data_IF_464325500669
#
_entry.id   IF_464325500669
#
_cell.length_a   1.000
_cell.length_b   1.000
_cell.length_c   1.000
_cell.angle_alpha   90.00
_cell.angle_beta   90.00
_cell.angle_gamma   90.00
#
_symmetry.space_group_name_H-M   'P 1'
#
loop_
_entity.id
_entity.type
_entity.pdbx_description
1 polymer ?
#
# COMPACT_ATOMS: atom_id res chain seq x y z
N UNK A 1 22.55 7.62 -1.15
CA UNK A 1 21.03 8.16 0.23
C UNK A 1 20.51 6.29 0.46
N UNK A 2 20.02 6.01 2.03
CA UNK A 2 19.62 4.89 1.63
C UNK A 2 17.45 5.38 1.64
N UNK A 3 17.39 4.02 0.98
CA UNK A 3 15.79 4.10 0.04
C UNK A 3 15.02 3.00 0.89
N UNK A 4 13.91 3.06 1.09
CA UNK A 4 13.05 1.52 1.64
C UNK A 4 11.95 1.35 0.33
N UNK A 5 11.08 -0.10 1.10
CA UNK A 5 10.06 -0.20 -0.19
C UNK A 5 9.39 -0.11 1.08
N UNK A 6 8.28 1.07 0.69
CA UNK A 6 6.71 1.23 0.79
C UNK A 6 5.87 0.81 0.63
N UNK A 7 5.21 -0.40 1.51
CA UNK A 7 4.31 -1.53 0.75
C UNK A 7 3.19 -1.34 1.54
N UNK A 8 1.92 -1.02 0.67
CA UNK A 8 0.45 -0.54 1.10
C UNK A 8 -0.55 -1.56 1.12
N UNK A 9 -0.99 -2.33 1.72
CA UNK A 9 -1.90 -3.14 1.27
C UNK A 9 -3.57 -2.67 1.63
N UNK A 10 -4.37 -2.43 0.73
CA UNK A 10 -5.56 -1.82 0.68
C UNK A 10 -7.17 -2.75 0.38
N UNK A 11 -8.18 -2.74 1.15
CA UNK A 11 -9.36 -3.10 0.09
C UNK A 11 -9.05 -2.76 -1.21
N UNK A 12 -10.08 -3.43 -2.26
CA UNK A 12 -10.24 -3.00 -3.49
C UNK A 12 -10.79 -1.85 -3.47
N UNK A 13 -12.04 -1.93 -2.54
CA UNK A 13 -13.17 -0.42 -2.95
C UNK A 13 -12.13 1.17 -2.77
N UNK A 14 -10.63 0.84 -2.24
CA UNK A 14 -10.14 2.00 -1.88
C UNK A 14 -9.07 2.32 -2.86
N UNK A 15 -8.72 1.10 -4.01
CA UNK A 15 -7.70 1.51 -4.79
C UNK A 15 -7.48 2.72 -5.44
N UNK A 16 -8.80 3.25 -6.35
CA UNK A 16 -8.69 4.25 -7.29
C UNK A 16 -8.47 5.51 -6.31
N UNK A 17 -8.80 5.50 -5.51
CA UNK A 17 -8.89 6.50 -4.34
C UNK A 17 -7.33 6.99 -4.08
N UNK A 18 -6.79 5.63 -3.20
CA UNK A 18 -5.52 5.82 -3.17
C UNK A 18 -4.53 5.73 -4.51
N UNK A 19 -4.32 5.16 -4.86
CA UNK A 19 -4.08 5.79 -6.86
C UNK A 19 -4.06 6.84 -6.95
N UNK A 20 -5.22 7.88 -6.86
CA UNK A 20 -5.04 9.19 -6.91
C UNK A 20 -4.57 10.03 -6.14
N UNK A 21 -4.62 9.59 -5.34
CA UNK A 21 -3.52 10.35 -3.99
C UNK A 21 -2.13 10.50 -3.92
N UNK A 22 -1.73 9.01 -4.32
CA UNK A 22 -0.38 8.98 -4.66
C UNK A 22 0.10 9.86 -5.95
N UNK A 23 -0.37 9.83 -6.87
CA UNK A 23 -0.37 10.57 -8.07
C UNK A 23 -0.16 12.22 -8.12
N UNK A 24 -1.07 12.26 -6.89
CA UNK A 24 -0.61 13.87 -6.92
C UNK A 24 0.51 14.86 -6.06
N UNK A 25 0.91 13.42 -5.07
CA UNK A 25 2.44 13.87 -4.06
C UNK A 25 3.41 14.19 -4.88
N UNK A 26 4.08 15.30 -5.26
CA UNK A 26 5.52 15.51 -5.35
C UNK A 26 6.68 14.65 -4.74
N UNK A 27 6.37 14.40 -3.82
CA UNK A 27 7.28 13.36 -3.11
C UNK A 27 7.18 11.84 -3.71
N UNK A 28 6.65 11.56 -4.03
CA UNK A 28 6.15 10.42 -5.09
C UNK A 28 6.70 10.27 -6.16
N UNK A 29 7.68 9.53 -6.61
CA UNK A 29 8.77 9.60 -8.03
C UNK A 29 7.54 8.56 -8.63
N UNK A 30 7.01 7.64 -8.05
CA UNK A 30 6.07 6.57 -8.67
C UNK A 30 5.84 5.71 -8.11
N UNK A 31 4.87 4.35 -8.37
CA UNK A 31 4.67 3.41 -7.53
C UNK A 31 3.51 2.28 -8.78
N UNK A 32 3.77 1.00 -7.91
CA UNK A 32 3.14 0.19 -8.84
C UNK A 32 2.11 -0.28 -8.35
N UNK A 33 0.90 -1.08 -8.55
CA UNK A 33 0.13 -1.73 -7.67
C UNK A 33 -0.53 -2.63 -8.37
N UNK A 34 -0.74 -3.83 -7.56
CA UNK A 34 -1.15 -5.49 -8.29
C UNK A 34 -1.78 -6.15 -7.21
N UNK A 35 -2.93 -6.66 -7.53
CA UNK A 35 -3.68 -7.42 -6.95
C UNK A 35 -3.32 -8.57 -6.30
N UNK A 36 -3.31 -8.74 -5.04
CA UNK A 36 -3.07 -9.89 -4.15
C UNK A 36 -3.96 -10.39 -3.27
N UNK A 37 -4.31 -12.00 -2.79
CA UNK A 37 -4.76 -12.43 -1.85
C UNK A 37 -4.66 -12.18 -0.39
N UNK A 38 -5.34 -11.90 0.35
CA UNK A 38 -5.15 -11.55 1.50
C UNK A 38 -5.90 -12.86 2.41
N UNK A 39 -4.76 -13.25 3.22
CA UNK A 39 -5.14 -14.35 3.84
C UNK A 39 -5.15 -14.44 5.85
N UNK A 40 -5.89 -15.42 6.77
CA UNK A 40 -5.97 -14.98 7.70
C UNK A 40 -6.63 -13.67 8.25
N UNK A 41 -7.02 -12.62 7.38
CA UNK A 41 -7.70 -11.65 7.50
C UNK A 41 -8.98 -11.91 8.99
N UNK A 42 -9.87 -11.06 9.62
CA UNK A 42 -10.65 -11.33 10.27
C UNK A 42 -12.18 -11.41 9.43
N UNK A 43 -13.00 -12.87 9.90
CA UNK A 43 -14.62 -12.90 9.14
C UNK A 43 -14.98 -11.52 9.02
N UNK A 44 -14.71 -10.59 9.72
CA UNK A 44 -15.80 -9.34 9.69
C UNK A 44 -15.67 -8.50 9.04
N UNK A 45 -14.12 -8.75 8.25
CA UNK A 45 -13.91 -7.64 7.36
C UNK A 45 -14.17 -8.25 5.80
N UNK A 46 -14.60 -9.76 5.78
CA UNK A 46 -14.92 -10.76 4.73
C UNK A 46 -15.96 -11.17 3.94
N UNK A 47 -15.98 -10.75 2.79
CA UNK A 47 -17.63 -11.06 2.33
C UNK A 47 -17.96 -12.47 2.08
N UNK A 48 -19.03 -12.60 2.08
CA UNK A 48 -19.52 -13.49 1.84
C UNK A 48 -18.83 -15.11 1.29
N UNK A 49 -18.75 -14.33 0.57
CA UNK A 49 -17.52 -15.22 -1.34
C UNK A 49 -16.24 -15.87 -0.58
N UNK A 50 -15.74 -14.33 0.11
CA UNK A 50 -14.43 -14.86 0.43
C UNK A 50 -14.23 -15.15 1.79
N UNK A 51 -15.19 -15.32 2.60
CA UNK A 51 -15.03 -16.50 4.08
C UNK A 51 -14.72 -17.71 3.08
N UNK A 52 -16.25 -17.72 2.38
CA UNK A 52 -15.71 -19.22 1.54
C UNK A 52 -14.42 -19.61 1.05
N UNK A 53 -14.11 -19.04 0.04
CA UNK A 53 -12.40 -19.05 0.15
C UNK A 53 -12.02 -19.31 0.75
N UNK A 54 -12.04 -18.62 1.91
CA UNK A 54 -10.71 -18.49 2.91
C UNK A 54 -9.94 -17.73 2.94
N UNK A 55 -10.11 -16.53 2.18
CA UNK A 55 -9.04 -15.56 1.20
C UNK A 55 -10.27 -14.32 1.22
N UNK A 56 -8.75 -13.13 1.21
CA UNK A 56 -9.68 -11.69 0.87
C UNK A 56 -9.24 -11.22 -0.42
N UNK A 57 -9.62 -10.47 -1.10
CA UNK A 57 -8.90 -10.14 -2.31
C UNK A 57 -8.41 -8.90 -2.00
N UNK A 58 -7.04 -7.93 -2.08
CA UNK A 58 -6.46 -6.81 -1.56
C UNK A 58 -5.95 -6.51 -3.15
N UNK A 59 -5.26 -5.08 -2.94
CA UNK A 59 -4.78 -4.23 -3.93
C UNK A 59 -3.27 -4.19 -3.15
N UNK A 60 -2.42 -4.30 -3.64
CA UNK A 60 -0.83 -4.33 -2.68
C UNK A 60 0.07 -2.86 -4.06
N UNK A 61 0.31 -1.82 -3.23
CA UNK A 61 1.30 -0.70 -3.58
C UNK A 61 2.39 -0.70 -3.34
N UNK A 62 3.17 -0.33 -3.85
CA UNK A 62 5.05 -0.52 -3.52
C UNK A 62 5.14 0.92 -4.43
N UNK A 63 5.79 1.63 -3.74
CA UNK A 63 7.41 2.81 -4.16
C UNK A 63 8.01 2.47 -3.58
N UNK A 64 9.18 3.12 -4.17
CA UNK A 64 10.51 3.18 -3.33
C UNK A 64 10.75 4.78 -2.84
N UNK A 65 10.82 5.17 -1.66
CA UNK A 65 10.79 6.45 -1.58
C UNK A 65 12.57 6.30 0.22
N UNK A 66 12.55 7.65 0.14
CA UNK A 66 13.80 7.69 1.42
C UNK A 66 13.00 7.62 2.70
N UNK A 67 13.85 7.19 3.57
CA UNK A 67 12.73 6.63 4.58
C UNK A 67 11.99 8.04 5.65
N UNK A 68 12.18 9.43 5.14
CA UNK A 68 11.45 10.54 5.92
C UNK A 68 10.33 10.82 5.10
N UNK A 69 10.49 10.66 3.47
CA UNK A 69 8.98 10.43 2.58
C UNK A 69 8.18 9.68 3.26
N UNK A 70 9.00 7.88 3.43
CA UNK A 70 7.59 6.90 4.01
C UNK A 70 7.10 7.44 5.00
N UNK A 71 8.09 8.30 6.09
CA UNK A 71 7.38 8.40 7.15
C UNK A 71 6.56 9.51 7.13
N UNK A 72 6.54 10.57 6.21
CA UNK A 72 5.80 11.92 6.07
C UNK A 72 3.98 11.16 5.38
N UNK A 73 4.27 9.90 4.11
CA UNK A 73 3.86 9.34 3.73
C UNK A 73 2.67 8.77 4.51
N UNK A 74 2.83 8.01 5.36
CA UNK A 74 2.27 7.48 6.46
C UNK A 74 1.65 8.22 7.53
N UNK A 75 2.14 9.53 8.01
CA UNK A 75 1.33 10.45 9.06
C UNK A 75 0.34 10.87 8.23
N UNK A 76 0.39 11.28 6.61
CA UNK A 76 -0.53 11.86 5.85
C UNK A 76 -1.68 11.23 5.69
N UNK A 77 -1.22 9.74 5.31
CA UNK A 77 -2.07 8.34 4.99
C UNK A 77 -2.85 8.07 6.29
N UNK A 78 -2.81 8.35 7.49
CA UNK A 78 -3.17 8.04 8.59
C UNK A 78 -4.45 9.09 8.68
N UNK A 79 -4.29 10.33 8.06
CA UNK A 79 -5.35 11.38 8.39
C UNK A 79 -6.31 11.12 7.00
N UNK A 80 -6.11 10.97 6.09
CA UNK A 80 -6.74 11.12 4.59
C UNK A 80 -7.31 10.16 4.44
N UNK A 81 -6.75 8.15 5.04
CA UNK A 81 -7.14 7.03 4.72
C UNK A 81 -7.59 6.57 5.92
N UNK A 82 -8.29 7.54 7.00
CA UNK A 82 -8.40 6.83 8.25
C UNK A 82 -9.48 5.82 8.04
N UNK A 83 -9.83 4.71 8.91
CA UNK A 83 -10.38 3.57 8.89
C UNK A 83 -10.80 2.98 7.46
N UNK A 84 -9.62 2.92 6.85
CA UNK A 84 -10.16 2.39 5.34
C UNK A 84 -9.74 1.31 5.36
N UNK A 85 -9.00 0.44 6.45
CA UNK A 85 -8.59 -0.95 6.64
C UNK A 85 -6.96 -1.24 5.55
N UNK A 86 -6.72 0.11 5.93
CA UNK A 86 -5.45 0.13 5.09
C UNK A 86 -4.01 -0.62 5.82
N UNK A 87 -3.24 -1.63 5.53
CA UNK A 87 -2.21 -1.97 6.12
C UNK A 87 -0.77 -1.67 5.61
N UNK A 88 0.31 -1.75 5.74
CA UNK A 88 1.52 -1.04 5.68
C UNK A 88 2.93 -2.02 6.05
N UNK A 89 3.86 -1.67 5.48
CA UNK A 89 5.21 -1.96 5.78
C UNK A 89 6.08 -1.74 5.16
N UNK A 90 7.04 -1.23 6.07
CA UNK A 90 8.42 -0.58 5.31
C UNK A 90 9.42 -1.71 5.11
N UNK A 91 10.46 -1.98 4.06
CA UNK A 91 11.56 -2.67 3.88
C UNK A 91 12.60 -1.76 3.45
N UNK A 92 13.69 -2.16 4.25
CA UNK A 92 15.17 -1.60 3.77
C UNK A 92 15.42 -2.13 2.09
N UNK A 93 15.89 -1.02 1.75
CA UNK A 93 16.44 -1.75 -0.17
C UNK A 93 17.97 -1.37 -0.03
N UNK A 94 18.28 -2.23 -0.65
CA UNK A 94 19.88 -2.85 -0.32
C UNK A 94 20.57 -1.97 -1.80
N UNK A 95 19.57 -1.68 -2.61
CA UNK A 95 20.18 -1.31 -4.09
C UNK A 95 18.93 -0.87 -4.51
N UNK A 96 18.95 0.01 -5.52
CA UNK A 96 18.48 0.50 -5.92
C UNK A 96 18.61 1.57 -7.10
N UNK A 97 18.01 1.60 -8.59
CA UNK A 97 18.22 2.31 -9.54
C UNK A 97 17.90 1.84 -10.76
N UNK A 98 18.09 2.85 -12.10
CA UNK A 98 17.74 2.40 -13.26
C UNK A 98 18.86 1.75 -13.69
N UNK A 99 18.61 0.64 -15.05
CA UNK A 99 19.75 0.04 -15.23
C UNK A 99 20.35 1.07 -17.32
N UNK A 100 19.74 1.96 -16.98
CA UNK A 100 19.64 2.87 -18.37
C UNK A 100 20.34 4.15 -18.20
#
# INVERSE_FOLDING_TARGET
>A
MANCLLNLIVPPQVEDALAEWLLERDDVPGFSSMPVAGHGSSEKSMTLAEQVAGRSRRVMFVTHVPPETARALLDDLRTAFAASGLHYWVVPVADFGRLD
#
